data_IF_594951825810
#
_entry.id   IF_594951825810
#
_cell.length_a   1.000
_cell.length_b   1.000
_cell.length_c   1.000
_cell.angle_alpha   90.00
_cell.angle_beta   90.00
_cell.angle_gamma   90.00
#
_symmetry.space_group_name_H-M   'P 1'
#
loop_
_entity.id
_entity.type
_entity.pdbx_description
1 polymer ?
#
# COMPACT_ATOMS: atom_id res chain seq x y z
N UNK A 1 -0.56 28.18 -10.28
CA UNK A 1 -0.92 27.07 -11.68
C UNK A 1 -1.04 25.91 -10.51
N UNK A 2 -2.55 25.93 -9.78
CA UNK A 2 -2.85 24.10 -9.55
C UNK A 2 -2.73 23.28 -10.36
N UNK A 3 -2.05 22.17 -9.88
CA UNK A 3 -1.46 20.58 -10.29
C UNK A 3 -2.72 20.00 -9.61
N UNK A 4 -3.60 19.95 -10.46
CA UNK A 4 -4.41 18.69 -10.30
C UNK A 4 -4.29 17.62 -10.01
N UNK A 5 -3.97 17.17 -8.45
CA UNK A 5 -3.48 16.05 -7.78
C UNK A 5 -4.78 14.59 -7.76
N UNK A 6 -4.44 14.10 -8.78
CA UNK A 6 -5.19 13.04 -9.39
C UNK A 6 -4.83 11.72 -8.15
N UNK A 7 -5.96 11.74 -7.97
CA UNK A 7 -5.86 10.53 -6.39
C UNK A 7 -5.11 9.26 -6.69
N UNK A 8 -4.29 8.71 -6.41
CA UNK A 8 -3.60 7.85 -6.87
C UNK A 8 -4.55 6.42 -6.94
N UNK A 9 -4.62 5.82 -8.22
CA UNK A 9 -5.32 4.56 -8.34
C UNK A 9 -5.21 3.13 -7.25
N UNK A 10 -5.71 2.16 -6.76
CA UNK A 10 -5.27 1.65 -5.58
C UNK A 10 -4.22 0.17 -6.06
N UNK A 11 -3.44 -0.03 -4.69
CA UNK A 11 -2.18 -0.94 -5.19
C UNK A 11 -2.90 -2.18 -5.83
N UNK A 12 -2.31 -2.43 -6.64
CA UNK A 12 -2.86 -3.74 -7.33
C UNK A 12 -2.96 -5.05 -6.67
N UNK A 13 -3.21 -5.69 -6.14
CA UNK A 13 -3.18 -7.14 -5.22
C UNK A 13 -1.82 -7.97 -6.35
N UNK A 14 -1.52 -8.01 -5.13
CA UNK A 14 0.14 -9.14 -5.38
C UNK A 14 0.23 -10.00 -6.79
N UNK A 15 0.68 -9.82 -7.86
CA UNK A 15 0.33 -10.58 -8.97
C UNK A 15 0.02 -12.21 -8.70
N UNK A 16 -1.40 -12.74 -8.99
CA UNK A 16 -1.84 -14.08 -8.34
C UNK A 16 -0.50 -14.58 -9.56
N UNK A 17 -0.01 -15.74 -8.90
CA UNK A 17 0.51 -17.15 -9.63
C UNK A 17 -0.18 -17.45 -10.83
N UNK A 18 0.46 -17.35 -12.30
CA UNK A 18 0.01 -18.06 -13.39
C UNK A 18 0.16 -19.39 -13.12
N UNK A 19 1.17 -19.78 -12.56
CA UNK A 19 1.25 -21.43 -12.11
C UNK A 19 -0.05 -22.02 -11.49
N UNK A 20 -0.08 -23.17 -12.33
CA UNK A 20 -1.56 -24.24 -11.43
C UNK A 20 -1.57 -24.54 -9.84
N UNK A 21 -2.10 -23.86 -9.38
CA UNK A 21 -2.46 -23.89 -7.99
C UNK A 21 -3.01 -25.70 -7.67
N UNK A 22 -3.24 -26.27 -6.36
CA UNK A 22 -3.67 -27.50 -5.86
C UNK A 22 -4.59 -27.51 -6.78
N UNK A 23 -6.04 -26.87 -6.79
CA UNK A 23 -6.98 -26.87 -7.81
C UNK A 23 -7.03 -27.46 -8.54
N UNK A 24 -6.24 -26.03 -9.63
CA UNK A 24 -5.98 -26.24 -10.87
C UNK A 24 -5.48 -27.11 -11.31
N UNK A 25 -4.61 -27.52 -10.69
CA UNK A 25 -3.67 -29.01 -11.39
C UNK A 25 -4.81 -30.37 -11.00
N UNK A 26 -5.64 -30.72 -9.90
CA UNK A 26 -6.68 -31.28 -9.95
C UNK A 26 -7.58 -31.57 -10.87
N UNK A 27 -7.92 -30.12 -11.25
CA UNK A 27 -8.91 -30.30 -12.37
C UNK A 27 -8.57 -30.61 -13.42
N UNK A 28 -7.39 -29.92 -14.06
CA UNK A 28 -6.48 -30.53 -15.10
C UNK A 28 -6.61 -32.51 -15.30
N UNK A 29 -5.94 -33.01 -13.84
CA UNK A 29 -5.70 -34.31 -14.14
C UNK A 29 -6.82 -34.94 -13.98
N UNK A 30 -8.20 -34.74 -13.43
CA UNK A 30 -9.64 -35.26 -13.66
C UNK A 30 -10.18 -35.17 -15.12
N UNK A 31 -9.50 -34.05 -16.00
CA UNK A 31 -9.77 -34.06 -17.72
C UNK A 31 -9.06 -35.12 -18.13
N UNK A 32 -7.96 -34.53 -18.05
CA UNK A 32 -6.55 -36.03 -18.43
C UNK A 32 -7.39 -37.30 -18.35
N UNK A 33 -7.51 -38.00 -17.05
CA UNK A 33 -7.97 -39.28 -16.53
C UNK A 33 -9.15 -39.37 -17.59
N UNK A 34 -10.34 -38.86 -17.83
CA UNK A 34 -11.33 -39.00 -18.00
C UNK A 34 -11.25 -39.10 -19.92
N UNK A 35 -10.41 -38.27 -20.32
CA UNK A 35 -10.52 -38.50 -21.37
C UNK A 35 -9.04 -40.19 -21.67
N UNK A 36 -8.32 -40.11 -20.73
CA UNK A 36 -7.72 -41.23 -21.27
C UNK A 36 -8.95 -42.46 -20.96
N UNK A 37 -9.74 -42.36 -20.35
CA UNK A 37 -10.64 -43.51 -19.88
C UNK A 37 -11.78 -43.43 -21.15
N UNK A 38 -12.03 -42.40 -21.67
CA UNK A 38 -13.08 -42.44 -22.64
C UNK A 38 -12.08 -42.82 -24.00
N UNK A 39 -11.16 -42.74 -24.04
CA UNK A 39 -10.22 -43.07 -25.33
C UNK A 39 -9.61 -44.36 -25.47
N UNK A 40 -9.70 -45.13 -24.07
CA UNK A 40 -9.35 -46.19 -23.75
C UNK A 40 -10.91 -47.25 -24.31
N UNK A 41 -12.20 -46.56 -24.06
CA UNK A 41 -13.06 -47.27 -23.98
C UNK A 41 -13.52 -47.11 -25.87
N UNK A 42 -13.02 -46.83 -25.95
CA UNK A 42 -13.04 -46.94 -27.95
C UNK A 42 -11.57 -47.95 -28.28
N UNK A 43 -12.11 -49.03 -27.71
CA UNK A 43 -10.75 -49.94 -28.48
C UNK A 43 -11.01 -50.26 -30.11
N UNK A 44 -10.10 -50.72 -30.93
CA UNK A 44 -9.69 -51.73 -31.63
C UNK A 44 -10.60 -52.60 -32.26
N UNK A 45 -11.33 -53.39 -31.25
CA UNK A 45 -12.08 -54.64 -31.33
C UNK A 45 -13.37 -54.28 -31.32
N UNK A 46 -14.17 -52.81 -30.18
CA UNK A 46 -14.99 -52.59 -30.69
C UNK A 46 -15.71 -51.81 -31.73
N UNK A 47 -14.40 -50.96 -32.10
CA UNK A 47 -14.24 -50.34 -33.41
C UNK A 47 -14.25 -51.24 -34.76
N UNK A 48 -13.80 -52.57 -35.12
CA UNK A 48 -13.75 -53.13 -35.98
C UNK A 48 -15.14 -53.72 -36.10
N UNK A 49 -15.44 -54.40 -35.03
CA UNK A 49 -17.06 -54.74 -34.65
C UNK A 49 -18.32 -54.17 -35.37
N UNK A 50 -17.97 -52.81 -35.70
CA UNK A 50 -18.62 -51.87 -36.57
C UNK A 50 -18.32 -52.08 -38.23
N UNK A 51 -17.13 -52.47 -38.25
CA UNK A 51 -16.32 -52.51 -39.85
C UNK A 51 -16.37 -54.09 -40.33
N UNK A 52 -16.96 -55.15 -39.99
CA UNK A 52 -16.80 -56.39 -40.40
C UNK A 52 -16.19 -56.68 -41.61
N UNK A 53 -16.75 -56.23 -42.71
CA UNK A 53 -15.80 -56.13 -44.10
C UNK A 53 -14.33 -55.49 -44.27
N UNK A 54 -14.38 -54.50 -43.95
CA UNK A 54 -13.57 -53.71 -43.90
C UNK A 54 -12.22 -54.18 -42.82
N UNK A 55 -12.25 -54.99 -41.74
CA UNK A 55 -11.74 -55.59 -40.52
C UNK A 55 -11.28 -56.66 -41.45
N UNK A 56 -12.29 -57.63 -41.70
CA UNK A 56 -11.55 -58.99 -42.94
C UNK A 56 -11.15 -58.54 -44.01
N UNK A 57 -11.17 -57.90 -45.03
CA UNK A 57 -10.28 -56.99 -46.25
C UNK A 57 -8.90 -56.58 -46.17
N UNK A 58 -9.04 -56.04 -45.13
CA UNK A 58 -8.18 -54.62 -44.52
C UNK A 58 -7.90 -54.20 -43.29
N UNK A 59 -7.60 -55.06 -42.44
CA UNK A 59 -7.28 -54.81 -41.52
C UNK A 59 -6.30 -53.88 -41.06
N UNK A 60 -5.29 -53.93 -41.91
CA UNK A 60 -3.94 -53.22 -41.33
C UNK A 60 -4.35 -51.56 -41.45
N UNK A 61 -4.80 -51.09 -42.66
CA UNK A 61 -5.75 -50.12 -43.25
C UNK A 61 -6.44 -49.29 -42.20
N UNK A 62 -7.53 -50.34 -41.46
CA UNK A 62 -8.50 -50.20 -40.52
C UNK A 62 -7.37 -50.20 -38.88
N UNK A 63 -6.75 -50.42 -38.92
CA UNK A 63 -5.70 -50.13 -37.71
C UNK A 63 -5.28 -49.23 -37.74
N UNK A 64 -4.69 -48.68 -38.89
CA UNK A 64 -4.06 -47.13 -38.87
C UNK A 64 -5.05 -46.21 -38.84
N UNK A 65 -6.80 -45.86 -39.22
CA UNK A 65 -7.34 -45.47 -39.61
C UNK A 65 -7.76 -44.71 -37.79
N UNK A 66 -8.10 -46.06 -37.16
CA UNK A 66 -8.17 -46.27 -35.64
C UNK A 66 -7.66 -45.29 -34.75
N UNK A 67 -6.08 -46.33 -35.16
CA UNK A 67 -4.96 -45.10 -34.10
C UNK A 67 -5.06 -43.81 -34.44
N UNK A 68 -5.11 -43.09 -35.99
CA UNK A 68 -5.30 -41.81 -36.41
C UNK A 68 -6.22 -40.94 -35.82
N UNK A 69 -7.52 -41.44 -35.80
CA UNK A 69 -8.32 -41.10 -35.22
C UNK A 69 -8.54 -40.81 -33.64
N UNK A 70 -7.76 -41.92 -32.79
CA UNK A 70 -8.02 -41.80 -31.47
C UNK A 70 -6.81 -40.86 -31.33
N UNK A 71 -5.62 -40.73 -31.84
CA UNK A 71 -4.84 -39.82 -31.38
C UNK A 71 -5.49 -38.38 -31.86
N UNK A 72 -5.95 -38.33 -33.02
CA UNK A 72 -6.01 -36.74 -33.36
C UNK A 72 -7.26 -36.37 -32.33
N UNK A 73 -8.21 -37.36 -32.23
CA UNK A 73 -9.60 -36.56 -31.45
C UNK A 73 -8.74 -36.54 -29.92
N UNK A 74 -7.96 -37.22 -29.46
CA UNK A 74 -7.47 -36.68 -28.01
C UNK A 74 -6.35 -35.38 -28.01
N UNK A 75 -5.87 -35.22 -29.50
CA UNK A 75 -4.81 -34.02 -29.27
C UNK A 75 -6.01 -32.94 -29.16
N UNK A 76 -7.34 -33.02 -30.64
CA UNK A 76 -8.08 -31.45 -30.51
C UNK A 76 -8.83 -31.68 -28.90
N UNK A 77 -9.38 -32.92 -28.64
CA UNK A 77 -10.09 -32.27 -27.44
C UNK A 77 -8.98 -31.75 -25.72
N UNK A 78 -7.61 -32.31 -26.22
CA UNK A 78 -6.61 -31.28 -25.41
C UNK A 78 -6.30 -30.18 -25.37
N UNK A 79 -6.26 -29.60 -26.50
CA UNK A 79 -6.17 -28.40 -27.23
C UNK A 79 -7.57 -27.24 -26.76
N UNK A 80 -8.64 -27.89 -26.71
CA UNK A 80 -9.45 -27.22 -26.70
C UNK A 80 -9.52 -27.03 -25.16
N UNK A 81 -9.36 -27.99 -24.64
CA UNK A 81 -9.48 -27.93 -23.15
C UNK A 81 -8.43 -26.54 -22.36
N UNK A 82 -7.44 -26.67 -22.83
CA UNK A 82 -6.33 -25.81 -23.02
C UNK A 82 -6.92 -24.11 -23.16
N UNK A 83 -7.61 -23.90 -24.51
CA UNK A 83 -7.96 -23.04 -25.00
C UNK A 83 -9.17 -22.16 -23.99
N UNK A 84 -9.85 -23.65 -23.37
CA UNK A 84 -11.12 -23.07 -22.88
C UNK A 84 -10.22 -22.67 -21.07
N UNK A 85 -9.60 -23.32 -20.92
CA UNK A 85 -8.47 -22.76 -19.52
C UNK A 85 -7.92 -21.44 -19.44
N UNK A 86 -7.69 -20.74 -20.86
CA UNK A 86 -7.01 -19.65 -21.10
C UNK A 86 -8.08 -18.52 -21.50
N UNK A 87 -9.40 -19.32 -22.13
CA UNK A 87 -10.35 -17.80 -22.19
C UNK A 87 -10.95 -17.75 -21.03
N UNK A 88 -11.44 -18.46 -20.30
CA UNK A 88 -11.84 -17.94 -19.00
C UNK A 88 -11.27 -17.60 -18.20
N UNK A 89 -9.46 -17.77 -17.90
CA UNK A 89 -9.03 -17.83 -17.04
C UNK A 89 -9.34 -18.39 -15.64
N UNK A 90 -9.24 -19.75 -15.88
CA UNK A 90 -9.28 -20.76 -15.17
C UNK A 90 -8.53 -21.15 -14.05
N UNK A 91 -7.45 -21.27 -14.26
CA UNK A 91 -6.16 -20.64 -13.51
C UNK A 91 -6.01 -19.46 -12.43
N UNK A 92 -5.84 -18.69 -12.45
CA UNK A 92 -5.92 -17.54 -11.93
C UNK A 92 -7.01 -17.53 -11.17
N UNK A 93 -8.32 -17.99 -11.38
CA UNK A 93 -9.69 -17.74 -10.42
C UNK A 93 -9.55 -18.91 -9.49
N UNK A 94 -8.98 -20.29 -9.87
CA UNK A 94 -9.02 -21.37 -8.90
C UNK A 94 -7.99 -20.90 -7.92
N UNK A 95 -6.80 -20.08 -8.49
CA UNK A 95 -5.95 -19.81 -7.21
C UNK A 95 -6.19 -18.74 -6.49
N UNK A 96 -7.11 -17.92 -6.88
CA UNK A 96 -7.52 -16.76 -5.84
C UNK A 96 -8.64 -17.54 -5.13
N UNK A 97 -9.41 -18.35 -5.49
CA UNK A 97 -10.56 -19.34 -4.56
C UNK A 97 -9.64 -20.28 -3.58
N UNK A 98 -8.36 -20.39 -4.08
CA UNK A 98 -7.83 -21.04 -3.04
C UNK A 98 -7.16 -19.92 -1.75
N UNK A 99 -6.37 -19.09 -2.29
CA UNK A 99 -6.04 -18.03 -1.69
C UNK A 99 -7.21 -17.59 -0.31
N UNK A 100 -8.37 -17.14 -1.22
CA UNK A 100 -10.02 -17.07 -0.08
C UNK A 100 -10.36 -17.72 0.87
N UNK A 101 -9.64 -19.38 0.28
CA UNK A 101 -10.20 -20.42 1.23
C UNK A 101 -9.16 -20.24 3.00
N UNK A 102 -7.64 -20.02 2.14
CA UNK A 102 -6.84 -19.98 3.41
C UNK A 102 -6.91 -18.53 3.84
N UNK A 103 -7.42 -17.28 3.79
CA UNK A 103 -7.52 -16.45 3.99
C UNK A 103 -8.50 -16.43 5.21
N UNK A 104 -9.76 -17.16 4.35
CA UNK A 104 -11.00 -17.66 5.79
C UNK A 104 -10.76 -18.40 6.85
N UNK A 105 -9.88 -19.72 6.91
CA UNK A 105 -9.27 -20.53 7.73
C UNK A 105 -8.75 -19.68 8.85
N UNK A 106 -7.51 -18.86 8.14
CA UNK A 106 -7.16 -18.15 9.70
C UNK A 106 -7.36 -16.73 9.72
N UNK A 107 -8.85 -16.59 9.35
CA UNK A 107 -9.79 -15.49 9.92
C UNK A 107 -10.68 -16.50 11.42
N UNK A 108 -11.22 -17.63 10.81
CA UNK A 108 -11.67 -18.45 11.70
C UNK A 108 -11.14 -19.17 13.13
N UNK A 109 -9.50 -19.21 12.54
CA UNK A 109 -8.63 -19.61 13.46
C UNK A 109 -8.14 -18.34 14.82
N UNK A 110 -8.08 -17.32 13.94
CA UNK A 110 -8.28 -15.98 14.95
C UNK A 110 -9.71 -15.76 15.77
N UNK A 111 -10.50 -16.00 15.00
CA UNK A 111 -11.95 -15.67 15.86
C UNK A 111 -11.51 -16.61 17.13
N UNK A 112 -11.67 -18.22 16.79
CA UNK A 112 -11.21 -18.56 17.78
C UNK A 112 -10.73 -18.95 19.07
N UNK A 113 -9.21 -18.65 18.42
CA UNK A 113 -7.90 -18.05 19.66
C UNK A 113 -8.92 -16.88 20.49
N UNK A 114 -9.61 -16.09 19.36
CA UNK A 114 -10.22 -14.65 20.30
C UNK A 114 -11.28 -14.89 21.16
N UNK A 115 -11.78 -15.94 21.15
CA UNK A 115 -13.17 -16.00 22.10
C UNK A 115 -13.10 -16.88 23.11
N UNK A 116 -11.81 -17.39 23.84
CA UNK A 116 -11.35 -17.85 24.79
C UNK A 116 -12.64 -18.65 25.35
N UNK A 117 -13.40 -19.69 24.59
CA UNK A 117 -14.00 -20.51 24.82
C UNK A 117 -15.54 -20.42 24.80
N UNK A 118 -15.72 -18.89 24.63
CA UNK A 118 -17.33 -18.60 24.40
C UNK A 118 -17.68 -19.17 22.56
N UNK A 119 -18.90 -19.12 22.41
CA UNK A 119 -19.09 -19.42 20.80
C UNK A 119 -18.76 -17.95 20.32
N UNK A 120 -18.04 -18.94 18.90
CA UNK A 120 -17.73 -18.09 17.95
C UNK A 120 -19.09 -17.44 17.11
N UNK A 121 -19.35 -16.17 16.74
CA UNK A 121 -20.68 -15.77 15.98
C UNK A 121 -20.19 -15.91 14.69
N UNK A 122 -21.31 -16.73 13.95
CA UNK A 122 -21.25 -16.89 12.70
C UNK A 122 -21.36 -15.98 11.84
N UNK A 123 -20.61 -15.49 10.55
CA UNK A 123 -20.42 -14.60 9.49
C UNK A 123 -21.77 -14.29 9.16
N UNK A 124 -22.34 -13.21 9.15
CA UNK A 124 -23.34 -13.26 7.74
C UNK A 124 -23.21 -13.31 6.41
N UNK A 125 -23.95 -14.02 5.30
CA UNK A 125 -23.93 -14.32 4.10
C UNK A 125 -23.25 -12.85 3.16
N UNK A 126 -22.73 -12.89 2.92
CA UNK A 126 -22.54 -11.73 1.40
C UNK A 126 -24.19 -11.04 1.11
N UNK A 127 -24.60 -12.18 0.49
CA UNK A 127 -25.73 -12.09 0.01
C UNK A 127 -27.67 -11.60 1.06
N UNK A 128 -27.52 -11.73 1.96
CA UNK A 128 -28.27 -11.62 3.14
C UNK A 128 -28.40 -10.35 3.12
N UNK A 129 -26.82 -8.87 2.95
CA UNK A 129 -26.26 -7.97 3.65
C UNK A 129 -27.47 -6.97 2.39
N UNK A 130 -28.09 -5.67 3.13
CA UNK A 130 -28.68 -4.65 2.21
C UNK A 130 -27.67 -3.89 1.32
N UNK A 131 -27.83 -3.49 0.28
CA UNK A 131 -26.73 -3.24 -0.69
C UNK A 131 -25.61 -2.00 -0.50
N UNK A 132 -26.59 -1.00 0.78
CA UNK A 132 -25.53 -0.08 1.33
C UNK A 132 -24.45 -0.63 2.10
N UNK A 133 -24.78 -1.36 3.27
CA UNK A 133 -23.95 -2.06 4.05
C UNK A 133 -22.64 -2.71 2.81
N UNK A 134 -22.96 -3.01 2.21
CA UNK A 134 -21.78 -3.69 1.09
C UNK A 134 -21.17 -2.63 0.58
N UNK A 135 -21.68 -1.67 0.23
CA UNK A 135 -20.90 -0.18 -0.04
C UNK A 135 -20.43 0.15 0.50
N UNK A 136 -20.53 0.37 2.07
CA UNK A 136 -19.62 1.04 2.86
C UNK A 136 -19.04 0.04 3.14
N UNK A 137 -18.82 -1.24 3.20
CA UNK A 137 -17.79 -2.51 3.43
C UNK A 137 -16.42 -2.12 2.92
N UNK A 138 -17.35 -2.20 1.66
CA UNK A 138 -15.93 -1.96 0.39
C UNK A 138 -15.40 -0.43 -0.18
N UNK A 139 -15.73 0.59 0.82
CA UNK A 139 -15.39 1.59 0.79
C UNK A 139 -14.30 1.82 2.38
N UNK A 140 -15.16 1.04 3.04
CA UNK A 140 -14.04 1.58 4.79
C UNK A 140 -12.53 1.03 4.52
N UNK A 141 -12.19 0.41 3.74
CA UNK A 141 -10.54 -0.30 3.88
C UNK A 141 -9.38 1.04 3.06
N UNK A 142 -10.30 2.05 2.20
CA UNK A 142 -10.03 3.13 1.52
C UNK A 142 -10.02 4.35 2.35
N UNK A 143 -10.98 4.40 3.09
CA UNK A 143 -11.17 5.41 3.95
C UNK A 143 -9.99 5.72 5.13
N UNK A 144 -9.98 3.93 5.75
CA UNK A 144 -9.30 3.93 6.44
C UNK A 144 -7.32 4.34 6.30
N UNK A 145 -7.23 4.46 5.30
CA UNK A 145 -5.67 4.38 4.19
C UNK A 145 -5.71 5.39 4.18
N UNK A 146 -6.82 6.32 3.92
CA UNK A 146 -6.68 7.48 3.72
C UNK A 146 -6.86 8.57 5.01
N UNK A 147 -7.57 8.12 5.97
CA UNK A 147 -7.24 8.47 7.60
C UNK A 147 -6.14 8.61 8.00
N UNK A 148 -5.61 7.59 8.48
CA UNK A 148 -4.15 7.24 8.60
C UNK A 148 -3.46 8.13 7.88
N UNK A 149 -2.92 8.17 6.33
CA UNK A 149 -2.27 8.78 5.88
C UNK A 149 -2.85 10.88 5.96
N UNK A 150 -3.58 11.04 6.05
CA UNK A 150 -3.85 12.28 6.62
C UNK A 150 -3.35 12.38 8.20
N UNK A 151 -3.68 11.45 9.23
CA UNK A 151 -3.17 11.85 10.89
C UNK A 151 -1.71 11.85 10.53
N UNK A 152 -0.89 10.91 9.79
CA UNK A 152 0.16 11.37 9.84
C UNK A 152 0.90 12.30 9.10
N UNK A 153 0.31 13.19 8.06
CA UNK A 153 0.48 14.19 7.71
C UNK A 153 0.57 15.52 8.67
N UNK A 154 -0.96 14.85 9.68
CA UNK A 154 -1.62 16.56 10.39
C UNK A 154 -0.67 15.95 11.83
N UNK A 155 -0.23 15.34 11.49
CA UNK A 155 1.22 14.64 12.58
C UNK A 155 2.49 15.60 12.81
N UNK A 156 2.61 15.08 11.64
CA UNK A 156 4.48 15.92 11.06
C UNK A 156 4.41 17.36 10.93
N UNK A 157 3.10 18.02 10.34
CA UNK A 157 2.68 19.51 10.46
C UNK A 157 2.64 19.97 12.09
N UNK A 158 1.80 19.89 12.72
CA UNK A 158 2.31 19.62 13.91
C UNK A 158 3.41 19.82 14.72
N UNK A 159 3.89 18.88 14.55
CA UNK A 159 5.68 18.53 14.96
C UNK A 159 6.36 19.94 14.64
N UNK A 160 6.07 19.89 13.13
CA UNK A 160 7.20 20.98 12.62
C UNK A 160 6.45 22.05 13.16
N UNK A 161 4.97 22.69 13.31
CA UNK A 161 5.19 23.76 13.74
C UNK A 161 5.43 24.36 15.28
N UNK A 162 5.33 22.46 16.61
CA UNK A 162 5.60 23.08 17.70
C UNK A 162 7.02 23.45 17.84
N UNK A 163 7.90 23.17 16.66
CA UNK A 163 9.30 23.57 16.61
C UNK A 163 9.62 25.06 16.26
N UNK A 164 8.86 25.39 14.94
CA UNK A 164 8.79 26.83 14.68
C UNK A 164 8.26 27.56 15.82
N UNK A 165 7.59 27.51 16.74
CA UNK A 165 7.19 28.48 17.73
C UNK A 165 8.25 28.18 18.57
N UNK A 166 8.60 27.03 18.95
CA UNK A 166 9.89 27.41 19.78
C UNK A 166 11.14 27.67 19.92
N UNK A 167 11.23 27.71 18.75
CA UNK A 167 12.22 28.68 17.68
C UNK A 167 11.83 30.16 17.97
N UNK A 168 10.97 30.61 17.17
CA UNK A 168 10.28 32.32 17.56
C UNK A 168 10.41 32.35 19.01
N UNK A 169 9.86 31.75 19.91
CA UNK A 169 9.90 32.11 21.16
C UNK A 169 11.04 32.63 21.91
N UNK A 170 12.43 31.37 21.56
CA UNK A 170 14.04 31.31 21.79
C UNK A 170 13.94 33.03 21.22
N UNK A 171 14.12 32.63 19.75
CA UNK A 171 14.62 34.38 19.15
C UNK A 171 14.06 35.38 19.69
N UNK A 172 12.64 35.33 20.28
CA UNK A 172 11.85 36.89 20.55
C UNK A 172 12.51 37.09 22.24
N UNK A 173 13.15 35.80 22.79
CA UNK A 173 13.84 35.83 24.18
C UNK A 173 15.38 36.50 23.87
N UNK A 174 15.71 36.29 22.47
CA UNK A 174 17.15 36.37 22.70
C UNK A 174 16.96 37.92 22.01
N UNK A 175 16.01 38.63 21.77
CA UNK A 175 15.86 39.75 21.09
C UNK A 175 15.97 40.75 21.96
N UNK A 176 14.70 40.44 23.37
CA UNK A 176 14.39 41.15 23.88
C UNK A 176 15.77 41.32 25.26
N UNK A 177 16.89 40.22 25.16
CA UNK A 177 17.64 40.61 25.95
C UNK A 177 19.08 41.61 25.47
N UNK A 178 19.13 41.25 23.99
CA UNK A 178 20.41 42.17 23.14
C UNK A 178 19.62 43.73 23.24
N UNK A 179 18.29 43.63 23.48
CA UNK A 179 17.47 45.00 23.55
C UNK A 179 17.76 45.77 25.05
N UNK A 180 17.81 44.93 25.90
CA UNK A 180 17.86 45.30 27.08
C UNK A 180 19.57 45.59 27.24
N UNK A 181 20.24 44.50 26.89
CA UNK A 181 22.04 45.02 26.99
C UNK A 181 22.04 46.17 26.77
N UNK A 182 21.55 46.42 24.87
CA UNK A 182 21.81 48.15 24.59
C UNK A 182 21.16 48.79 25.23
N UNK A 183 20.25 48.90 25.74
CA UNK A 183 19.53 50.03 26.58
C UNK A 183 20.20 50.12 27.37
N UNK A 184 21.47 49.05 28.61
CA UNK A 184 22.08 49.97 29.49
C UNK A 184 23.61 50.27 28.76
N UNK A 185 24.02 49.39 27.80
CA UNK A 185 25.03 49.98 27.66
C UNK A 185 25.49 51.82 26.65
N UNK A 186 24.08 52.11 25.91
CA UNK A 186 23.48 53.25 25.72
C UNK A 186 23.42 54.27 27.17
N UNK A 187 22.69 54.07 28.29
CA UNK A 187 22.56 54.33 29.45
C UNK A 187 24.13 55.14 29.95
N UNK A 188 24.76 53.78 29.90
CA UNK A 188 26.57 54.28 30.31
C UNK A 188 27.18 54.85 29.94
N UNK A 189 26.80 55.14 28.34
CA UNK A 189 27.42 55.43 27.40
C UNK A 189 26.96 57.28 27.57
N UNK A 190 25.68 57.41 27.84
CA UNK A 190 25.32 58.90 28.30
C UNK A 190 25.82 59.20 29.48
N UNK A 191 25.82 57.93 30.92
CA UNK A 191 26.39 58.39 31.91
C UNK A 191 27.98 59.13 31.83
N UNK A 192 28.63 58.36 31.18
CA UNK A 192 29.73 58.61 30.63
C UNK A 192 29.96 59.94 30.15
N UNK A 193 29.14 60.32 29.67
CA UNK A 193 29.44 61.66 28.43
C UNK A 193 29.04 62.72 29.33
N UNK A 194 28.19 62.86 29.60
CA UNK A 194 27.65 63.40 31.10
C UNK A 194 28.54 63.68 32.43
N UNK A 195 29.50 63.01 32.93
CA UNK A 195 30.34 63.16 33.29
C UNK A 195 31.52 63.64 32.93
N UNK A 196 32.05 63.52 31.34
CA UNK A 196 33.02 64.39 31.02
C UNK A 196 32.63 65.78 30.72
N UNK A 197 31.38 65.66 30.43
CA UNK A 197 30.61 67.54 29.95
C UNK A 197 30.92 67.92 31.40
N UNK A 198 30.55 67.50 32.91
CA UNK A 198 30.82 67.85 33.91
C UNK A 198 32.18 68.43 34.86
N UNK A 199 32.78 67.56 34.03
CA UNK A 199 34.30 68.00 34.00
C UNK A 199 35.45 69.07 33.75
N UNK A 200 34.78 69.17 31.92
CA UNK A 200 35.26 69.51 31.51
C UNK A 200 34.87 71.39 31.67
N UNK A 201 33.52 71.27 32.25
CA UNK A 201 33.13 72.51 32.35
C UNK A 201 33.57 73.25 33.85
N UNK A 202 33.83 72.27 35.18
CA UNK A 202 35.02 72.07 36.28
C UNK A 202 36.01 72.76 35.64
N UNK A 203 36.77 71.65 34.99
CA UNK A 203 38.16 72.52 34.63
C UNK A 203 38.01 73.66 34.19
N UNK A 204 37.36 73.95 32.86
CA UNK A 204 37.32 75.70 32.31
C UNK A 204 36.77 76.26 33.51
N UNK A 205 36.07 76.18 34.33
CA UNK A 205 35.68 77.30 35.64
C UNK A 205 36.72 77.12 36.53
N UNK A 206 37.85 76.33 37.00
CA UNK A 206 38.69 76.40 37.95
C UNK A 206 39.92 76.83 36.89
N UNK A 207 40.46 77.08 35.86
CA UNK A 207 41.36 77.73 34.84
C UNK A 207 40.52 79.06 34.76
N UNK A 208 39.32 79.70 34.82
CA UNK A 208 39.18 80.91 34.87
C UNK A 208 39.05 81.50 36.56
N UNK A 209 38.76 80.68 37.18
CA UNK A 209 39.09 81.43 38.37
C UNK A 209 40.97 81.12 38.34
N UNK A 210 41.60 80.91 38.45
CA UNK A 210 43.14 81.06 37.96
C UNK A 210 43.30 81.90 37.54
N UNK A 211 43.09 82.13 35.87
CA UNK A 211 42.79 83.74 35.49
C UNK A 211 43.09 84.58 36.02
N UNK A 212 41.38 84.79 36.62
CA UNK A 212 40.54 85.85 37.56
C UNK A 212 42.14 86.23 39.18
N UNK A 213 42.25 85.08 39.25
CA UNK A 213 43.20 85.46 40.48
C UNK A 213 44.47 85.98 39.88
N UNK A 214 45.15 85.15 39.10
CA UNK A 214 46.87 85.90 38.00
C UNK A 214 46.17 87.90 37.92
N UNK A 215 45.30 87.67 37.26
CA UNK A 215 45.08 89.10 36.70
C UNK A 215 44.81 90.40 37.99
N UNK A 216 44.72 89.66 39.17
CA UNK A 216 44.51 90.60 40.48
C UNK A 216 45.66 90.76 41.56
N UNK A 217 46.54 90.39 40.35
CA UNK A 217 48.17 91.02 41.24
C UNK A 217 48.95 91.87 40.75
#
# INVERSE_FOLDING_TARGET
MNAHSRSPSPAAPPPLAESPGPRATALINVFNNALDATLKKCSYSSFAACFPTAAQYVPESLDALWRDFTRKLGQVWKSEFDNILIERNIVQSLNSLDQCIVDAKKRKERAETSSNGSPVEVPVPAHTLPPSSLHLAHLLPFLEQHSALLDSQLSATNTSNTELLSSITAQRAEIDALVRGLETVVQDLEKSAQMMGQEEVQGLSAEVREIDAEMKK
#
